data_IF_895606722764
#
_entry.id   IF_895606722764
#
_cell.length_a   1.000
_cell.length_b   1.000
_cell.length_c   1.000
_cell.angle_alpha   90.00
_cell.angle_beta   90.00
_cell.angle_gamma   90.00
#
_symmetry.space_group_name_H-M   'P 1'
#
loop_
_entity.id
_entity.type
_entity.pdbx_description
1 polymer ?
#
# COMPACT_ATOMS: atom_id res chain seq x y z
N UNK A 1 -12.02 -7.97 -17.45
CA UNK A 1 -12.35 -8.18 -16.28
C UNK A 1 -12.88 -6.49 -15.89
N UNK A 2 -13.86 -6.37 -15.15
CA UNK A 2 -14.13 -4.95 -14.97
C UNK A 2 -13.04 -4.03 -14.35
N UNK A 3 -12.98 -2.91 -15.08
CA UNK A 3 -11.81 -1.47 -14.16
C UNK A 3 -12.18 -1.57 -12.93
N UNK A 4 -11.12 -1.17 -12.20
CA UNK A 4 -11.17 -0.62 -10.88
C UNK A 4 -12.34 0.42 -10.91
N UNK A 5 -12.56 0.68 -9.83
CA UNK A 5 -13.43 2.67 -10.12
C UNK A 5 -11.95 3.41 -9.42
N UNK A 6 -12.25 4.55 -9.93
CA UNK A 6 -11.21 5.61 -9.30
C UNK A 6 -11.12 5.68 -7.56
N UNK A 7 -10.08 5.56 -7.40
CA UNK A 7 -10.06 5.37 -6.02
C UNK A 7 -10.46 3.80 -5.05
N UNK A 8 -10.11 3.21 -6.04
CA UNK A 8 -10.71 1.42 -5.88
C UNK A 8 -9.60 0.51 -6.37
N UNK A 9 -8.64 -0.21 -5.92
CA UNK A 9 -7.67 -1.05 -6.38
C UNK A 9 -7.66 -2.50 -6.35
N UNK A 10 -7.84 -3.36 -7.51
CA UNK A 10 -8.03 -4.71 -7.23
C UNK A 10 -6.40 -4.94 -6.47
N UNK A 11 -6.32 -6.25 -5.75
CA UNK A 11 -5.52 -6.02 -4.73
C UNK A 11 -3.71 -6.99 -5.28
N UNK A 12 -4.11 -7.90 -6.49
CA UNK A 12 -3.33 -8.19 -7.55
C UNK A 12 -2.64 -6.68 -8.37
N UNK A 13 -3.50 -5.40 -8.32
CA UNK A 13 -2.59 -4.66 -8.69
C UNK A 13 -1.58 -4.28 -8.05
N UNK A 14 -1.86 -4.08 -6.74
CA UNK A 14 -1.07 -3.68 -5.87
C UNK A 14 0.29 -4.10 -5.21
N UNK A 15 -0.14 -5.72 -5.10
CA UNK A 15 0.89 -6.29 -4.97
C UNK A 15 2.15 -6.37 -5.53
N UNK A 16 3.52 -6.33 -4.99
CA UNK A 16 4.71 -6.31 -6.10
C UNK A 16 5.00 -4.65 -5.77
N UNK A 17 3.93 -4.22 -5.71
CA UNK A 17 4.57 -2.63 -5.83
C UNK A 17 5.52 -2.09 -4.32
N UNK A 18 6.36 -1.14 -4.49
CA UNK A 18 7.04 -0.46 -4.12
C UNK A 18 6.31 1.08 -3.14
N UNK A 19 6.17 0.53 -1.53
CA UNK A 19 5.95 0.77 -0.63
C UNK A 19 7.06 2.43 0.02
N UNK A 20 6.61 3.38 -0.08
CA UNK A 20 7.51 4.63 0.17
C UNK A 20 6.58 6.05 0.51
N UNK A 21 7.59 5.83 1.97
CA UNK A 21 6.93 6.96 2.96
C UNK A 21 6.39 8.72 1.97
N UNK A 22 5.95 9.91 2.60
CA UNK A 22 5.40 10.44 2.03
C UNK A 22 6.75 11.21 1.94
N UNK A 23 7.45 11.38 2.80
CA UNK A 23 9.17 11.97 2.68
C UNK A 23 10.34 10.73 1.98
N UNK A 24 9.63 10.31 1.34
CA UNK A 24 10.46 9.22 0.46
C UNK A 24 11.27 8.40 0.70
N UNK A 25 11.28 7.57 2.13
CA UNK A 25 11.73 6.54 2.78
C UNK A 25 10.88 5.25 1.96
N UNK A 26 11.96 4.08 1.52
CA UNK A 26 11.65 2.95 1.14
C UNK A 26 11.26 1.93 2.18
N UNK A 27 9.81 1.45 2.63
CA UNK A 27 9.70 0.95 3.22
C UNK A 27 9.58 -0.87 2.92
N UNK A 28 9.80 -0.91 1.95
CA UNK A 28 10.05 -2.43 1.12
C UNK A 28 8.68 -2.30 0.36
N UNK A 29 8.14 -3.55 -0.34
CA UNK A 29 7.54 -4.04 -1.07
C UNK A 29 5.91 -4.53 -0.87
N UNK A 30 4.81 -4.62 -1.34
CA UNK A 30 3.52 -5.08 -1.08
C UNK A 30 3.76 -7.02 -1.34
N UNK A 31 4.07 -7.51 0.04
CA UNK A 31 3.40 -8.77 -0.21
C UNK A 31 2.28 -9.41 -1.03
N UNK A 32 1.26 -9.19 -0.06
CA UNK A 32 0.25 -9.14 -0.27
C UNK A 32 -0.67 -8.43 0.96
N UNK A 33 -2.46 -8.89 0.84
CA UNK A 33 -2.95 -7.72 1.65
C UNK A 33 -4.29 -8.85 1.75
N UNK A 34 -4.29 -8.86 3.18
CA UNK A 34 -5.84 -9.32 3.42
C UNK A 34 -6.69 -8.25 4.30
N UNK A 35 -7.96 -8.79 3.96
CA UNK A 35 -8.91 -8.18 4.71
C UNK A 35 -9.31 -8.31 6.28
N UNK A 36 -9.82 -7.23 6.91
CA UNK A 36 -10.06 -7.07 8.58
C UNK A 36 -11.59 -6.71 8.42
N UNK A 37 -12.13 -6.85 9.45
CA UNK A 37 -13.74 -6.44 10.04
C UNK A 37 -13.94 -4.82 9.29
N UNK A 38 -12.84 -4.05 9.28
CA UNK A 38 -12.65 -2.55 9.23
C UNK A 38 -12.50 -2.34 7.86
N UNK A 39 -11.19 -2.72 7.43
CA UNK A 39 -10.61 -2.26 6.00
C UNK A 39 -9.56 -3.30 5.82
N UNK A 40 -9.13 -3.54 4.48
CA UNK A 40 -8.17 -3.78 3.82
C UNK A 40 -6.37 -3.63 4.83
N UNK A 41 -5.36 -4.54 4.74
CA UNK A 41 -4.36 -4.77 5.46
C UNK A 41 -3.20 -4.84 4.13
N UNK A 42 -2.22 -3.71 4.20
CA UNK A 42 -1.19 -3.75 3.26
C UNK A 42 -0.24 -4.75 3.93
N UNK A 43 0.40 -6.13 3.67
CA UNK A 43 1.54 -6.88 4.09
C UNK A 43 2.64 -5.91 3.54
N UNK A 44 3.69 -5.30 3.63
CA UNK A 44 4.72 -4.62 3.40
C UNK A 44 5.72 -5.71 3.62
N UNK A 45 6.87 -5.76 3.05
CA UNK A 45 8.40 -6.70 3.28
C UNK A 45 9.21 -6.02 2.66
N UNK A 46 9.62 -5.77 3.31
CA UNK A 46 11.18 -5.13 3.43
C UNK A 46 12.51 -5.74 4.32
N UNK A 47 12.70 -4.68 5.53
CA UNK A 47 14.49 -5.21 5.85
C UNK A 47 13.61 -5.78 7.12
N UNK A 48 11.83 -5.67 7.45
CA UNK A 48 11.20 -6.34 8.29
C UNK A 48 9.38 -6.34 7.80
N UNK A 49 8.75 -7.00 8.53
CA UNK A 49 7.24 -6.73 7.68
C UNK A 49 6.56 -5.72 8.66
N UNK A 50 5.72 -5.10 7.69
CA UNK A 50 4.74 -3.53 8.22
C UNK A 50 3.48 -4.50 7.78
N UNK A 51 2.47 -4.25 8.81
CA UNK A 51 0.88 -4.31 8.20
C UNK A 51 0.54 -2.77 8.29
N UNK A 52 0.32 -1.96 7.10
CA UNK A 52 -0.07 -0.56 6.73
C UNK A 52 -1.76 -0.70 6.38
N UNK A 53 -2.58 -0.27 6.99
CA UNK A 53 -4.29 -0.07 6.92
C UNK A 53 -4.29 0.26 5.56
N UNK A 54 -4.79 -0.26 4.12
CA UNK A 54 -5.22 0.32 3.09
C UNK A 54 -6.30 1.42 3.33
N UNK A 55 -6.02 2.72 3.53
CA UNK A 55 -7.20 3.38 3.82
C UNK A 55 -6.65 4.89 3.04
N UNK A 56 -7.35 4.52 2.11
CA UNK A 56 -7.00 6.51 1.14
C UNK A 56 -7.14 7.39 1.62
N UNK A 57 -6.85 8.28 1.48
CA UNK A 57 -6.47 9.32 2.33
C UNK A 57 -6.39 9.65 3.86
N UNK A 58 -6.04 8.70 4.02
CA UNK A 58 -5.51 8.29 5.74
C UNK A 58 -4.05 8.19 5.71
N UNK A 59 -3.58 6.48 6.04
CA UNK A 59 -2.38 5.86 6.09
C UNK A 59 -1.82 5.78 4.70
N UNK A 60 -2.67 5.83 3.53
CA UNK A 60 -2.21 5.51 2.03
C UNK A 60 -2.72 6.78 0.80
N UNK A 61 -1.14 7.51 1.28
CA UNK A 61 -1.86 9.09 0.17
C UNK A 61 -1.89 8.84 -1.26
N UNK A 62 -1.31 8.18 -1.85
CA UNK A 62 -1.41 7.93 -2.96
C UNK A 62 -0.87 6.58 -3.68
N UNK A 63 -1.75 5.72 -4.53
CA UNK A 63 -1.22 4.99 -5.50
C UNK A 63 -0.89 4.91 -6.81
N UNK A 64 0.46 4.84 -7.15
CA UNK A 64 1.15 4.84 -8.70
C UNK A 64 1.11 4.29 -9.40
N UNK A 65 0.41 3.03 -10.29
CA UNK A 65 0.34 2.29 -11.00
C UNK A 65 1.25 2.15 -11.83
N UNK A 66 1.50 3.43 -12.22
CA UNK A 66 2.59 3.24 -13.73
C UNK A 66 3.91 3.53 -13.37
N UNK A 67 4.12 4.00 -12.21
CA UNK A 67 5.32 3.74 -11.41
C UNK A 67 6.05 2.96 -10.52
N UNK A 68 4.63 2.06 -10.60
CA UNK A 68 4.82 0.74 -9.07
C UNK A 68 5.00 1.11 -7.70
N UNK A 69 4.74 2.40 -7.29
CA UNK A 69 4.85 2.92 -5.89
C UNK A 69 3.42 2.92 -5.27
N UNK A 70 3.67 2.93 -4.18
CA UNK A 70 2.62 2.98 -3.32
C UNK A 70 3.30 4.14 -2.10
N UNK A 71 2.86 5.63 -1.91
CA UNK A 71 2.83 6.49 -1.01
C UNK A 71 2.36 6.29 -0.08
N UNK A 72 2.47 6.06 1.33
CA UNK A 72 1.92 5.67 2.85
C UNK A 72 2.40 7.24 3.43
N UNK A 73 1.10 7.53 4.74
CA UNK A 73 1.78 8.43 5.62
C UNK A 73 1.64 7.43 6.90
N UNK A 74 3.03 6.86 6.47
CA UNK A 74 3.24 6.03 7.91
C UNK A 74 5.11 6.43 8.75
N UNK A 75 4.83 6.27 9.37
CA UNK A 75 6.54 6.24 10.30
C UNK A 75 6.99 5.01 10.12
N UNK A 76 8.26 5.60 9.39
CA UNK A 76 9.35 4.24 9.30
C UNK A 76 9.84 3.69 10.43
N UNK A 77 9.75 4.18 11.53
CA UNK A 77 10.21 3.27 12.56
C UNK A 77 8.93 2.47 13.27
N UNK A 78 7.72 3.33 13.52
CA UNK A 78 6.74 2.10 13.62
C UNK A 78 6.38 0.91 13.41
#
# INVERSE_FOLDING_TARGET
LPKARKGEWYWSDLEGLDVVTLDGVVLGKVSHLFATGANDVLVVHGERERLIPFTPGHAVGEVDLAARVIRVDWDPAF
#
